data_IF_317895087511
#
_entry.id   IF_317895087511
#
_cell.length_a   1.000
_cell.length_b   1.000
_cell.length_c   1.000
_cell.angle_alpha   90.00
_cell.angle_beta   90.00
_cell.angle_gamma   90.00
#
_symmetry.space_group_name_H-M   'P 1'
#
loop_
_entity.id
_entity.type
_entity.pdbx_description
1 polymer ?
#
# COMPACT_ATOMS: atom_id res chain seq x y z
N UNK A 1 16.08 -13.24 2.17
CA UNK A 1 14.07 -13.19 2.00
C UNK A 1 14.49 -11.51 1.86
N UNK A 2 14.45 -11.43 0.49
CA UNK A 2 14.53 -9.65 0.37
C UNK A 2 12.80 -9.40 -0.15
N UNK A 3 12.73 -8.17 0.88
CA UNK A 3 10.87 -7.60 0.86
C UNK A 3 10.86 -6.95 0.00
N UNK A 4 9.75 -6.53 -1.11
CA UNK A 4 10.01 -6.48 -2.16
C UNK A 4 8.38 -5.01 -1.63
N UNK A 5 8.17 -4.12 -1.97
CA UNK A 5 6.85 -3.11 -1.99
C UNK A 5 6.85 -2.54 -3.27
N UNK A 6 5.25 -2.29 -4.11
CA UNK A 6 5.42 -1.61 -5.47
C UNK A 6 4.04 -0.04 -4.98
N UNK A 7 4.33 0.61 -5.68
CA UNK A 7 2.86 1.77 -5.49
C UNK A 7 3.50 3.13 -5.35
N UNK A 8 2.81 4.07 -4.69
CA UNK A 8 2.97 5.45 -4.60
C UNK A 8 3.88 5.73 -3.31
N UNK A 9 4.64 6.63 -3.87
CA UNK A 9 5.51 7.49 -3.39
C UNK A 9 5.27 8.78 -3.40
N UNK A 10 5.08 9.77 -2.55
CA UNK A 10 4.22 11.03 -2.39
C UNK A 10 4.66 11.74 -1.05
N UNK A 11 4.32 13.09 -1.00
CA UNK A 11 3.98 14.25 0.25
C UNK A 11 3.11 14.39 0.43
N UNK A 12 2.85 14.31 1.92
CA UNK A 12 1.49 15.48 2.34
C UNK A 12 2.14 16.55 2.92
N UNK A 13 0.94 16.95 2.84
CA UNK A 13 0.65 18.76 3.17
C UNK A 13 -0.09 18.83 4.24
N UNK A 14 -0.28 18.74 5.34
CA UNK A 14 -1.29 18.96 6.64
C UNK A 14 -1.80 20.31 7.14
N UNK A 15 -3.06 20.57 6.90
CA UNK A 15 -3.35 21.78 7.40
C UNK A 15 -3.53 22.03 9.07
N UNK A 16 -3.14 22.76 9.60
CA UNK A 16 -2.70 23.36 11.47
C UNK A 16 -4.62 23.23 11.57
N UNK A 17 -5.44 24.00 10.80
CA UNK A 17 -6.88 24.13 11.12
C UNK A 17 -7.88 22.89 10.49
N UNK A 18 -8.33 22.92 11.68
CA UNK A 18 -10.00 22.16 11.36
C UNK A 18 -10.78 22.75 10.71
N UNK A 19 -11.51 22.16 10.07
CA UNK A 19 -13.04 22.35 8.66
C UNK A 19 -13.00 21.50 7.67
N UNK A 20 -13.78 21.83 6.64
CA UNK A 20 -14.45 21.10 5.52
C UNK A 20 -13.58 21.29 4.01
N UNK A 21 -12.60 20.56 3.54
CA UNK A 21 -12.07 21.01 2.50
C UNK A 21 -10.77 22.07 2.47
N UNK A 22 -10.68 22.38 1.45
CA UNK A 22 -9.92 23.68 0.98
C UNK A 22 -9.99 24.92 0.33
N UNK A 23 -10.94 25.27 0.67
CA UNK A 23 -11.97 26.36 -0.38
C UNK A 23 -11.83 28.04 -0.01
N UNK A 24 -10.94 27.99 1.31
CA UNK A 24 -10.11 29.39 1.49
C UNK A 24 -8.42 28.94 1.86
N UNK A 25 -8.11 29.78 2.12
CA UNK A 25 -6.54 30.47 2.35
C UNK A 25 -6.40 30.06 3.85
N UNK A 26 -4.94 28.91 4.17
CA UNK A 26 -5.23 28.06 5.13
C UNK A 26 -3.80 27.57 5.56
N UNK A 27 -3.18 28.10 6.88
CA UNK A 27 -1.94 27.66 7.63
C UNK A 27 -1.46 26.06 7.00
N UNK A 28 -0.48 25.95 6.28
CA UNK A 28 -0.20 24.49 6.32
C UNK A 28 1.15 24.03 6.47
N UNK A 29 1.82 22.79 7.05
CA UNK A 29 2.53 22.11 7.06
C UNK A 29 3.29 20.80 6.47
N UNK A 30 4.41 20.79 6.08
CA UNK A 30 4.87 19.63 5.57
C UNK A 30 6.44 20.43 4.26
N UNK A 31 6.79 19.55 3.19
CA UNK A 31 6.10 18.33 3.04
C UNK A 31 6.66 16.91 3.88
N UNK A 32 5.61 16.34 4.16
CA UNK A 32 6.16 14.64 4.95
C UNK A 32 6.24 13.92 3.92
N UNK A 33 7.44 12.95 4.04
CA UNK A 33 7.36 11.61 3.04
C UNK A 33 5.93 10.90 3.24
N UNK A 34 5.00 10.41 2.43
CA UNK A 34 4.03 9.65 3.02
C UNK A 34 3.59 8.76 1.47
N UNK A 35 2.98 7.89 1.74
CA UNK A 35 2.23 6.82 -0.04
C UNK A 35 2.07 5.62 1.09
N UNK A 36 1.65 4.84 0.63
CA UNK A 36 1.23 3.77 1.78
C UNK A 36 2.69 2.70 1.73
N UNK A 37 2.24 2.07 0.70
CA UNK A 37 3.66 1.46 0.23
C UNK A 37 5.18 1.89 1.09
N UNK A 38 5.74 2.99 0.87
CA UNK A 38 6.52 3.97 0.70
C UNK A 38 6.72 3.82 2.65
N UNK A 39 5.44 4.15 3.28
CA UNK A 39 5.51 3.90 5.31
C UNK A 39 5.85 2.50 5.54
N UNK A 40 5.11 1.43 4.70
CA UNK A 40 5.24 0.18 5.07
C UNK A 40 6.69 -0.18 4.91
N UNK A 41 7.71 -0.06 3.50
CA UNK A 41 9.44 -0.12 3.52
C UNK A 41 9.75 0.38 4.53
N UNK A 42 9.34 1.93 4.73
CA UNK A 42 10.02 2.77 6.08
C UNK A 42 10.84 1.78 6.96
N UNK A 43 9.20 1.55 7.63
CA UNK A 43 8.91 0.63 8.31
C UNK A 43 10.11 -0.77 8.26
N UNK A 44 9.93 -1.46 7.57
CA UNK A 44 11.11 -2.61 7.22
C UNK A 44 12.24 -2.38 7.50
N UNK A 45 12.43 -1.48 6.74
CA UNK A 45 14.25 -0.71 6.51
C UNK A 45 14.83 -0.23 7.89
N UNK A 46 13.85 -0.17 8.66
CA UNK A 46 13.75 0.47 10.17
C UNK A 46 14.50 -0.52 11.13
N UNK A 47 13.70 -1.50 10.82
CA UNK A 47 13.64 -3.08 11.59
C UNK A 47 14.83 -3.92 11.11
N UNK A 48 15.63 -3.28 10.15
CA UNK A 48 17.04 -3.67 9.49
C UNK A 48 16.60 -5.19 8.37
N UNK A 49 15.48 -5.28 7.65
CA UNK A 49 15.16 -6.22 6.98
C UNK A 49 15.50 -5.61 5.46
N UNK A 50 16.16 -6.55 4.79
CA UNK A 50 16.67 -6.67 3.38
C UNK A 50 15.39 -6.13 2.26
N UNK A 51 15.23 -4.92 2.34
CA UNK A 51 13.97 -4.71 1.30
C UNK A 51 13.85 -3.26 0.50
N UNK A 52 12.91 -3.35 -0.52
CA UNK A 52 13.05 -2.27 -2.05
C UNK A 52 11.96 -2.40 -2.58
N UNK A 53 11.94 -1.37 -2.92
CA UNK A 53 10.47 -0.32 -3.40
C UNK A 53 10.51 -0.19 -4.92
N UNK A 54 9.43 -0.58 -5.64
CA UNK A 54 9.40 0.07 -7.01
C UNK A 54 8.31 0.75 -6.94
N UNK A 55 8.88 2.26 -7.39
CA UNK A 55 8.32 3.39 -7.46
C UNK A 55 8.64 4.37 -8.09
N UNK A 56 7.97 5.15 -8.84
CA UNK A 56 8.65 6.36 -9.53
C UNK A 56 7.72 7.79 -9.09
N UNK A 57 8.79 8.87 -8.95
CA UNK A 57 9.04 9.85 -8.53
C UNK A 57 9.61 11.36 -9.56
N UNK A 58 8.85 12.76 -9.00
CA UNK A 58 9.23 13.44 -9.91
C UNK A 58 10.84 13.81 -9.34
N UNK A 59 11.62 14.60 -10.97
CA UNK A 59 12.61 14.92 -10.15
C UNK A 59 12.84 16.36 -9.65
N UNK A 60 12.37 16.77 -8.59
CA UNK A 60 11.73 18.02 -7.61
C UNK A 60 12.46 17.71 -5.98
N UNK A 61 12.12 18.52 -5.57
CA UNK A 61 12.17 18.63 -4.12
C UNK A 61 11.68 16.99 -3.36
N UNK A 62 10.23 17.26 -3.31
CA UNK A 62 9.43 15.92 -2.84
C UNK A 62 10.28 14.62 -2.99
N UNK A 63 10.40 14.28 -4.47
CA UNK A 63 11.11 12.93 -4.47
C UNK A 63 12.13 13.01 -4.20
N UNK A 64 12.97 13.87 -3.85
CA UNK A 64 14.43 13.79 -3.36
C UNK A 64 13.87 13.63 -1.91
N UNK A 65 13.77 14.62 -1.01
CA UNK A 65 12.79 14.09 0.49
C UNK A 65 12.89 12.93 0.70
N UNK A 66 11.63 11.90 -0.28
CA UNK A 66 11.19 10.59 0.18
C UNK A 66 12.35 9.61 -0.25
N UNK A 67 13.04 10.17 -1.40
CA UNK A 67 14.27 9.11 -1.33
C UNK A 67 15.48 9.17 -0.46
N UNK A 68 16.14 10.21 -0.12
CA UNK A 68 16.49 10.26 1.23
C UNK A 68 16.57 10.01 2.93
N UNK A 69 15.34 9.97 2.54
CA UNK A 69 14.08 9.47 3.98
C UNK A 69 14.78 7.84 3.94
N UNK A 70 13.45 7.32 2.83
CA UNK A 70 14.25 5.80 2.55
C UNK A 70 14.90 5.09 2.94
N UNK A 71 16.45 5.69 1.64
CA UNK A 71 17.65 5.49 1.70
C UNK A 71 18.06 5.82 3.23
N UNK A 72 18.02 6.41 4.08
CA UNK A 72 18.42 6.69 5.46
C UNK A 72 18.39 5.40 6.47
N UNK A 73 16.82 5.53 6.33
CA UNK A 73 16.18 4.40 6.91
C UNK A 73 15.96 2.78 6.45
N UNK A 74 16.92 2.54 5.34
CA UNK A 74 17.53 1.18 5.09
C UNK A 74 17.29 0.40 4.45
N UNK A 75 15.94 1.09 2.94
CA UNK A 75 15.27 0.66 2.19
C UNK A 75 16.17 0.96 1.03
N UNK A 76 16.43 -0.07 0.01
CA UNK A 76 17.02 0.08 -1.39
C UNK A 76 16.22 0.64 -2.27
N UNK A 77 16.57 2.26 -2.94
CA UNK A 77 15.58 2.62 -3.47
C UNK A 77 16.19 2.72 -4.87
N UNK A 78 16.84 1.74 -5.46
CA UNK A 78 17.47 1.35 -7.13
C UNK A 78 16.08 1.22 -7.69
N UNK A 79 15.29 0.65 -7.19
CA UNK A 79 13.66 0.37 -7.89
C UNK A 79 12.77 1.66 -7.91
N UNK A 80 13.39 3.08 -7.14
CA UNK A 80 12.69 4.41 -7.96
C UNK A 80 13.21 5.37 -8.60
N UNK A 81 12.51 5.22 -9.68
CA UNK A 81 12.55 5.94 -10.93
C UNK A 81 12.44 7.34 -10.66
N UNK A 82 13.74 7.95 -10.99
CA UNK A 82 13.13 9.36 -10.95
C UNK A 82 13.13 10.04 -12.49
N UNK A 83 11.79 10.83 -12.47
CA UNK A 83 11.19 11.55 -13.76
C UNK A 83 11.71 12.76 -14.21
N UNK A 84 12.50 13.33 -14.93
CA UNK A 84 12.28 14.52 -15.61
C UNK A 84 11.09 14.56 -16.12
N UNK A 85 10.87 15.99 -15.99
CA UNK A 85 8.91 16.53 -16.38
C UNK A 85 7.81 16.32 -16.08
N UNK A 86 8.18 15.75 -14.66
CA UNK A 86 6.93 15.02 -14.00
C UNK A 86 6.66 15.48 -12.25
N UNK A 87 6.03 15.94 -11.56
CA UNK A 87 5.85 16.17 -10.31
C UNK A 87 5.46 14.91 -9.56
N UNK A 88 6.55 14.69 -8.42
CA UNK A 88 5.79 13.87 -7.48
C UNK A 88 4.88 13.89 -7.10
N UNK A 89 4.29 12.72 -6.66
CA UNK A 89 2.14 12.71 -5.83
C UNK A 89 2.36 13.65 -4.72
N UNK A 90 1.33 14.38 -4.36
CA UNK A 90 1.14 14.93 -3.24
C UNK A 90 -0.51 14.47 -3.07
N UNK A 91 -0.60 14.44 -1.45
CA UNK A 91 -1.95 14.67 -0.97
C UNK A 91 -1.99 16.17 0.34
N UNK A 92 -2.85 16.74 0.30
CA UNK A 92 -3.26 17.70 1.43
C UNK A 92 -4.32 17.50 2.10
N UNK A 93 -4.41 17.44 3.46
CA UNK A 93 -4.98 16.88 4.27
C UNK A 93 -5.43 17.69 5.09
N UNK A 94 -6.77 17.81 5.90
CA UNK A 94 -7.61 18.85 6.80
C UNK A 94 -8.26 17.47 7.22
N UNK A 95 -8.20 18.09 8.88
CA UNK A 95 -9.30 17.41 10.04
C UNK A 95 -10.30 18.18 9.79
N UNK A 96 -11.59 17.05 9.56
CA UNK A 96 -12.90 17.76 10.31
C UNK A 96 -13.18 17.85 11.91
N UNK A 97 -14.04 18.30 12.21
CA UNK A 97 -14.55 18.42 13.50
C UNK A 97 -14.88 17.04 14.36
N UNK A 98 -15.20 15.95 13.58
CA UNK A 98 -15.88 14.85 13.75
C UNK A 98 -14.38 13.89 13.67
N UNK A 99 -13.38 14.75 13.23
CA UNK A 99 -12.07 13.56 13.62
C UNK A 99 -11.54 13.05 11.59
N UNK A 100 -12.73 13.16 11.16
CA UNK A 100 -12.64 12.68 9.74
C UNK A 100 -11.38 12.92 8.90
N UNK A 101 -11.37 13.11 7.76
CA UNK A 101 -10.47 13.55 6.86
C UNK A 101 -10.74 13.86 5.65
N UNK A 102 -10.75 15.25 4.92
CA UNK A 102 -10.96 15.39 3.80
C UNK A 102 -9.45 15.59 2.95
N UNK A 103 -9.56 15.02 2.11
CA UNK A 103 -8.23 15.65 1.07
C UNK A 103 -8.56 15.80 -0.36
N UNK A 104 -7.12 16.15 -0.86
CA UNK A 104 -6.80 16.56 -2.43
C UNK A 104 -5.87 15.78 -2.61
N UNK A 105 -6.08 14.82 -3.75
CA UNK A 105 -4.70 13.90 -4.10
C UNK A 105 -4.28 14.13 -5.90
N UNK A 106 -3.37 14.39 -5.55
CA UNK A 106 -2.44 14.42 -7.20
C UNK A 106 -1.53 13.17 -7.16
N UNK A 107 -2.02 11.86 -7.59
CA UNK A 107 -1.35 10.70 -7.16
C UNK A 107 -1.79 10.21 -8.67
N UNK A 108 -2.65 9.65 -8.99
CA UNK A 108 -2.69 9.20 -10.58
C UNK A 108 -2.23 10.24 -11.66
N UNK A 109 -2.06 11.48 -12.04
CA UNK A 109 -2.04 12.54 -12.37
C UNK A 109 -0.61 12.75 -12.21
N UNK A 110 0.73 12.05 -11.46
CA UNK A 110 2.13 12.59 -11.02
C UNK A 110 2.54 10.92 -11.46
N UNK A 111 3.84 11.27 -11.20
CA UNK A 111 4.52 10.46 -11.54
C UNK A 111 4.74 9.23 -11.17
N UNK A 112 4.01 8.81 -10.09
CA UNK A 112 3.71 7.87 -9.58
C UNK A 112 2.60 7.14 -10.25
N UNK A 113 1.81 7.89 -10.89
CA UNK A 113 0.63 6.80 -11.63
C UNK A 113 0.92 6.27 -13.10
N UNK A 114 2.44 6.67 -13.52
CA UNK A 114 3.50 6.71 -15.04
C UNK A 114 3.90 5.50 -14.50
N UNK A 115 4.30 4.88 -13.23
CA UNK A 115 4.91 3.30 -13.34
C UNK A 115 4.56 2.54 -14.01
N UNK A 116 5.52 2.01 -14.45
CA UNK A 116 5.01 0.88 -15.62
C UNK A 116 6.42 -0.28 -15.56
N UNK A 117 5.79 -1.37 -16.17
CA UNK A 117 6.58 -2.83 -15.53
C UNK A 117 7.77 -2.74 -16.98
N UNK A 118 9.07 -2.24 -16.75
CA UNK A 118 10.01 -1.87 -17.46
C UNK A 118 11.37 -3.05 -17.06
N UNK A 119 12.57 -3.42 -17.53
CA UNK A 119 13.34 -4.45 -17.59
C UNK A 119 14.00 -3.95 -15.93
N UNK A 120 14.06 -2.49 -15.68
CA UNK A 120 14.54 -2.32 -14.20
C UNK A 120 13.80 -3.12 -12.91
N UNK A 121 12.47 -2.84 -13.14
CA UNK A 121 11.34 -3.07 -12.44
C UNK A 121 11.22 -4.92 -12.71
N UNK A 122 11.90 -5.93 -13.68
CA UNK A 122 11.36 -7.12 -13.81
C UNK A 122 13.10 -7.55 -12.88
N UNK A 123 14.08 -6.89 -13.61
CA UNK A 123 15.34 -7.61 -12.77
C UNK A 123 15.06 -7.46 -11.19
N UNK A 124 14.56 -6.51 -10.33
CA UNK A 124 14.89 -6.36 -9.09
C UNK A 124 13.11 -7.44 -8.60
N UNK A 125 12.08 -7.37 -9.39
CA UNK A 125 11.46 -8.41 -8.79
C UNK A 125 11.96 -10.05 -8.53
N UNK A 126 12.78 -10.12 -9.85
CA UNK A 126 13.60 -11.33 -9.72
C UNK A 126 14.42 -11.78 -8.45
N UNK A 127 15.02 -10.20 -7.99
CA UNK A 127 15.73 -10.72 -6.87
C UNK A 127 14.83 -10.74 -5.51
N UNK A 128 13.48 -10.61 -5.60
CA UNK A 128 12.55 -10.61 -3.86
C UNK A 128 12.09 -12.06 -4.19
N UNK A 129 12.29 -12.06 -2.76
CA UNK A 129 11.79 -13.53 -1.85
C UNK A 129 10.27 -13.26 -1.72
N UNK A 130 9.79 -12.21 -1.29
CA UNK A 130 8.45 -11.91 -0.77
C UNK A 130 8.10 -10.44 -1.30
N UNK A 131 6.79 -10.77 -1.46
CA UNK A 131 5.83 -9.44 -2.13
C UNK A 131 5.01 -8.56 -0.86
N UNK A 132 4.64 -7.43 -0.92
CA UNK A 132 3.97 -6.89 0.25
C UNK A 132 3.30 -6.22 -0.87
N UNK A 133 1.74 -6.00 -0.79
CA UNK A 133 1.01 -5.22 -1.78
C UNK A 133 0.16 -4.32 -1.14
N UNK A 134 -0.01 -3.14 -1.38
CA UNK A 134 -1.17 -2.12 -0.93
C UNK A 134 -2.16 -1.97 -1.75
N UNK A 135 -3.41 -2.43 -1.38
CA UNK A 135 -4.56 -2.49 -2.65
C UNK A 135 -4.94 -0.82 -2.71
N UNK A 136 -4.25 0.26 -2.25
CA UNK A 136 -4.34 1.29 -2.44
C UNK A 136 -3.40 2.24 -4.36
N UNK A 137 -2.67 1.02 -4.10
CA UNK A 137 -1.47 0.90 -5.16
C UNK A 137 -2.59 -0.29 -6.74
N UNK A 138 -3.59 -0.51 -6.57
CA UNK A 138 -4.41 -1.44 -7.61
C UNK A 138 -5.38 -0.27 -8.50
N UNK A 139 -5.26 1.07 -7.65
CA UNK A 139 -6.31 1.62 -8.23
C UNK A 139 -6.09 2.48 -10.00
N UNK A 140 -4.20 2.62 -9.61
CA UNK A 140 -3.66 3.04 -10.84
C UNK A 140 -3.56 1.52 -11.99
N UNK A 141 -4.68 1.78 -13.04
CA UNK A 141 -4.42 0.80 -14.05
C UNK A 141 -3.05 0.08 -14.40
N UNK A 142 -1.78 1.12 -14.81
CA UNK A 142 -0.59 0.57 -14.98
C UNK A 142 0.20 0.16 -13.79
N UNK A 143 -0.27 0.17 -12.67
CA UNK A 143 0.02 -0.50 -11.59
C UNK A 143 -0.29 -2.26 -11.31
N UNK A 144 -1.38 -2.54 -11.54
CA UNK A 144 -2.34 -3.78 -12.02
C UNK A 144 -1.57 -4.58 -12.49
N UNK A 145 -0.89 -4.46 -13.81
CA UNK A 145 -0.09 -5.02 -14.79
C UNK A 145 1.19 -5.65 -13.78
N UNK A 146 1.73 -4.44 -13.38
CA UNK A 146 3.06 -4.57 -12.79
C UNK A 146 3.11 -5.69 -11.61
N UNK A 147 2.03 -5.13 -10.56
CA UNK A 147 1.59 -6.36 -9.68
C UNK A 147 1.54 -7.12 -9.78
N UNK A 148 0.36 -7.44 -10.62
CA UNK A 148 0.17 -9.37 -11.28
C UNK A 148 1.50 -9.96 -11.77
N UNK A 149 2.37 -8.91 -12.21
CA UNK A 149 3.53 -9.60 -12.99
C UNK A 149 4.02 -10.24 -11.85
N UNK A 150 4.61 -9.56 -10.71
CA UNK A 150 5.45 -9.34 -9.41
C UNK A 150 4.93 -10.71 -9.01
N UNK A 151 3.71 -10.54 -8.44
CA UNK A 151 2.88 -11.96 -7.93
C UNK A 151 3.29 -13.37 -8.30
N UNK A 152 2.80 -12.97 -9.84
CA UNK A 152 3.23 -14.34 -10.99
C UNK A 152 5.01 -14.78 -10.56
N UNK A 153 5.67 -13.94 -10.68
CA UNK A 153 7.04 -14.19 -10.73
C UNK A 153 7.64 -14.86 -9.14
N UNK A 154 7.08 -13.59 -8.61
CA UNK A 154 7.37 -14.61 -6.84
C UNK A 154 7.21 -15.63 -6.69
N UNK A 155 5.88 -16.04 -6.98
CA UNK A 155 4.85 -16.97 -6.35
C UNK A 155 5.30 -18.49 -7.25
N UNK A 156 5.90 -18.38 -8.57
CA UNK A 156 6.43 -19.07 -9.38
C UNK A 156 7.79 -19.83 -8.74
N UNK A 157 8.54 -18.87 -7.88
CA UNK A 157 9.80 -19.50 -7.09
C UNK A 157 9.63 -19.91 -5.81
N UNK A 158 8.54 -19.81 -5.14
CA UNK A 158 8.08 -20.49 -3.94
C UNK A 158 7.96 -19.14 -2.98
N UNK A 159 7.96 -17.85 -3.00
CA UNK A 159 7.74 -16.65 -2.55
C UNK A 159 6.78 -16.39 -1.93
N UNK A 160 6.89 -15.59 -1.02
CA UNK A 160 5.56 -14.94 -0.20
C UNK A 160 4.78 -13.94 -0.45
N UNK A 161 3.37 -13.71 -0.72
CA UNK A 161 2.62 -12.85 -0.93
C UNK A 161 1.96 -12.12 0.06
N UNK A 162 1.94 -10.92 0.70
CA UNK A 162 1.16 -10.32 1.78
C UNK A 162 0.01 -9.45 0.95
N UNK A 163 -1.10 -9.20 1.84
CA UNK A 163 -1.67 -7.84 0.93
C UNK A 163 -2.51 -7.45 2.07
N UNK A 164 -2.75 -6.13 2.31
CA UNK A 164 -3.32 -5.57 2.75
C UNK A 164 -4.26 -4.48 2.03
N UNK A 165 -5.65 -4.60 1.70
CA UNK A 165 -6.73 -4.06 0.65
C UNK A 165 -6.48 -2.96 0.67
N UNK A 166 -6.38 -1.90 1.99
CA UNK A 166 -6.64 -0.30 2.23
C UNK A 166 -7.41 -0.08 1.22
N UNK A 167 -8.01 -0.11 0.79
CA UNK A 167 -9.26 0.36 -0.20
C UNK A 167 -9.97 1.51 0.06
N UNK A 168 -10.05 2.48 -0.65
CA UNK A 168 -10.83 3.72 -0.53
C UNK A 168 -12.22 2.88 -1.21
N UNK A 169 -13.29 2.89 -0.29
CA UNK A 169 -14.66 2.92 -0.54
C UNK A 169 -15.10 3.39 -1.89
N UNK A 170 -14.93 4.66 -2.32
CA UNK A 170 -15.31 5.70 -3.25
C UNK A 170 -14.70 5.17 -4.44
N UNK A 171 -13.22 4.40 -4.34
CA UNK A 171 -12.76 3.64 -5.89
C UNK A 171 -12.83 2.15 -6.07
N UNK A 172 -14.20 1.57 -4.75
CA UNK A 172 -13.76 -0.08 -5.32
C UNK A 172 -15.03 -0.22 -6.20
N UNK A 173 -15.48 0.80 -7.03
CA UNK A 173 -16.61 0.64 -8.22
C UNK A 173 -15.74 0.75 -9.47
N UNK A 174 -14.16 0.93 -9.48
CA UNK A 174 -13.60 1.23 -10.39
C UNK A 174 -13.78 0.08 -11.56
N UNK A 175 -13.97 0.04 -12.64
CA UNK A 175 -13.84 -1.21 -13.83
C UNK A 175 -12.58 -1.95 -13.60
N UNK A 176 -12.81 -3.16 -13.39
CA UNK A 176 -11.35 -3.84 -13.80
C UNK A 176 -10.63 -4.14 -12.56
N UNK A 177 -11.10 -3.33 -11.34
CA UNK A 177 -10.77 -3.19 -9.99
C UNK A 177 -10.49 -4.53 -9.09
N UNK A 178 -12.40 -4.76 -9.41
CA UNK A 178 -12.32 -5.71 -8.13
C UNK A 178 -11.75 -7.09 -8.57
N UNK A 179 -11.60 -7.56 -10.20
CA UNK A 179 -11.11 -8.75 -10.61
C UNK A 179 -9.67 -8.76 -10.34
N UNK A 180 -8.58 -7.71 -10.50
CA UNK A 180 -7.50 -6.95 -9.89
C UNK A 180 -7.11 -7.57 -8.61
N UNK A 181 -7.73 -7.26 -7.95
CA UNK A 181 -7.70 -7.45 -5.98
C UNK A 181 -8.23 -9.00 -5.98
N UNK A 182 -9.29 -9.73 -6.85
CA UNK A 182 -9.32 -11.18 -6.53
C UNK A 182 -8.00 -12.07 -7.21
N UNK A 183 -7.34 -11.64 -7.98
CA UNK A 183 -6.60 -12.15 -8.35
C UNK A 183 -5.51 -12.04 -7.80
N UNK A 184 -5.18 -10.88 -6.90
CA UNK A 184 -4.19 -10.53 -5.97
C UNK A 184 -4.33 -11.69 -4.76
N UNK A 185 -5.91 -11.48 -4.45
CA UNK A 185 -6.37 -12.45 -3.03
C UNK A 185 -5.39 -13.78 -3.56
N UNK A 186 -6.36 -14.43 -4.57
CA UNK A 186 -6.30 -15.65 -4.54
C UNK A 186 -4.66 -16.23 -4.75
N UNK A 187 -3.75 -15.67 -4.69
CA UNK A 187 -1.97 -16.04 -4.40
C UNK A 187 -1.74 -15.01 -2.98
N UNK A 188 -2.48 -15.01 -2.15
CA UNK A 188 -2.05 -13.97 -1.14
C UNK A 188 -1.60 -15.37 0.03
N UNK A 189 -0.52 -15.30 0.09
CA UNK A 189 -0.34 -16.00 1.82
C UNK A 189 -0.98 -15.43 3.14
N UNK A 190 -0.63 -14.20 3.38
CA UNK A 190 -0.65 -13.61 4.41
C UNK A 190 -2.10 -12.00 4.08
N UNK A 191 -3.09 -12.13 4.86
CA UNK A 191 -4.10 -11.48 4.64
C UNK A 191 -4.06 -10.07 5.57
N UNK A 192 -3.97 -8.50 5.25
CA UNK A 192 -4.34 -7.72 6.41
C UNK A 192 -5.25 -6.97 6.38
N UNK A 193 -6.40 -7.01 6.56
CA UNK A 193 -7.64 -6.33 6.39
C UNK A 193 -8.13 -5.43 7.82
N UNK A 194 -8.40 -4.50 7.43
CA UNK A 194 -8.95 -3.43 8.67
C UNK A 194 -10.44 -3.95 8.44
N UNK A 195 -11.34 -3.45 9.90
CA UNK A 195 -12.69 -3.11 9.95
C UNK A 195 -13.28 -3.77 8.64
N UNK A 196 -14.37 -3.37 7.98
CA UNK A 196 -14.71 -4.05 6.79
C UNK A 196 -14.60 -4.41 5.56
N UNK A 197 -13.17 -4.03 5.40
CA UNK A 197 -12.17 -4.73 4.28
C UNK A 197 -12.51 -5.71 3.36
N UNK A 198 -12.52 -6.96 4.70
CA UNK A 198 -12.04 -8.56 4.33
C UNK A 198 -13.56 -8.68 4.03
N UNK A 199 -14.61 -8.35 3.87
CA UNK A 199 -15.75 -8.13 3.20
C UNK A 199 -16.05 -8.11 1.59
N UNK A 200 -15.58 -7.38 1.21
CA UNK A 200 -14.92 -7.05 -0.51
C UNK A 200 -14.73 -8.85 -1.08
N UNK A 201 -14.49 -9.71 -0.22
CA UNK A 201 -13.69 -10.99 -0.85
C UNK A 201 -14.60 -11.99 -0.31
N UNK A 202 -15.34 -11.80 -0.26
CA UNK A 202 -16.16 -13.26 0.70
C UNK A 202 -17.77 -12.59 0.45
N UNK A 203 -18.82 -13.54 0.43
CA UNK A 203 -20.27 -13.52 0.82
C UNK A 203 -21.00 -13.42 2.30
N UNK A 204 -20.07 -14.40 3.06
CA UNK A 204 -20.63 -14.17 4.44
C UNK A 204 -20.55 -12.92 4.86
N UNK A 205 -21.94 -12.63 5.92
CA UNK A 205 -22.27 -11.23 6.53
C UNK A 205 -21.55 -11.29 8.41
N UNK A 206 -20.97 -12.06 8.96
CA UNK A 206 -20.46 -12.12 10.15
C UNK A 206 -18.70 -12.63 9.65
N UNK A 207 -18.22 -12.07 10.49
CA UNK A 207 -16.46 -11.98 10.79
C UNK A 207 -16.29 -13.55 10.56
N UNK A 208 -16.72 -14.17 11.66
CA UNK A 208 -16.01 -15.66 11.86
C UNK A 208 -16.25 -16.41 10.69
N UNK A 209 -17.15 -16.23 9.86
CA UNK A 209 -17.71 -16.75 8.84
C UNK A 209 -16.62 -16.22 7.23
N UNK A 210 -16.80 -15.11 7.79
CA UNK A 210 -15.48 -14.35 6.89
C UNK A 210 -14.39 -15.06 6.95
N UNK A 211 -13.67 -15.04 8.05
CA UNK A 211 -12.39 -15.83 8.40
C UNK A 211 -12.22 -17.09 7.29
N UNK A 212 -13.35 -17.83 8.06
CA UNK A 212 -13.22 -19.40 7.41
C UNK A 212 -13.27 -19.67 6.23
N UNK A 213 -13.82 -18.76 4.82
CA UNK A 213 -14.03 -18.58 3.94
C UNK A 213 -12.53 -18.27 3.10
N UNK A 214 -11.95 -17.11 3.97
CA UNK A 214 -10.63 -16.41 3.29
C UNK A 214 -9.84 -17.72 3.64
N UNK A 215 -9.59 -18.50 4.87
CA UNK A 215 -8.86 -19.40 5.04
C UNK A 215 -8.76 -20.45 3.58
N UNK A 216 -10.42 -21.02 3.43
CA UNK A 216 -10.72 -21.96 2.64
C UNK A 216 -10.04 -21.64 1.35
N UNK A 217 -10.03 -20.56 0.85
CA UNK A 217 -9.46 -20.18 -0.43
C UNK A 217 -8.10 -20.31 -0.14
N UNK A 218 -7.32 -20.72 0.87
CA UNK A 218 -6.08 -20.93 0.55
C UNK A 218 -4.87 -19.93 1.07
N UNK A 219 -5.48 -18.74 1.84
CA UNK A 219 -4.68 -17.97 2.45
C UNK A 219 -4.25 -18.57 3.98
N UNK A 220 -3.17 -18.49 4.07
CA UNK A 220 -2.53 -18.71 5.28
C UNK A 220 -2.98 -18.34 6.41
N UNK A 221 -2.81 -17.22 6.54
CA UNK A 221 -2.55 -16.41 7.95
C UNK A 221 -3.68 -15.04 7.39
N UNK A 222 -4.38 -14.30 8.64
CA UNK A 222 -5.14 -13.45 8.74
C UNK A 222 -5.01 -12.54 9.67
N UNK A 223 -4.31 -11.06 8.96
CA UNK A 223 -3.82 -10.41 10.67
C UNK A 223 -5.01 -9.10 10.54
N UNK A 224 -6.23 -9.33 11.24
CA UNK A 224 -7.49 -8.33 11.06
C UNK A 224 -6.78 -7.41 12.56
N UNK A 225 -6.51 -6.07 11.84
CA UNK A 225 -6.44 -4.92 12.11
C UNK A 225 -7.58 -4.26 13.15
N UNK A 226 -7.76 -3.98 14.65
CA UNK A 226 -8.87 -3.72 14.99
C UNK A 226 -8.68 -2.17 15.74
N UNK A 227 -7.49 -1.33 15.01
CA UNK A 227 -7.64 -0.02 15.27
C UNK A 227 -7.18 -0.33 16.65
N UNK A 228 -7.70 1.04 17.79
CA UNK A 228 -7.91 0.81 19.16
C UNK A 228 -8.37 -0.14 20.17
N UNK A 229 -8.76 -1.16 19.40
CA UNK A 229 -9.07 -2.57 20.17
C UNK A 229 -7.81 -3.75 20.03
N UNK A 230 -6.87 -3.16 19.00
CA UNK A 230 -5.47 -3.87 18.62
C UNK A 230 -5.62 -4.71 17.62
N UNK A 231 -5.35 -6.10 17.46
CA UNK A 231 -5.37 -6.84 16.54
C UNK A 231 -5.83 -8.92 16.79
N UNK A 232 -6.07 -9.23 15.70
CA UNK A 232 -6.46 -10.36 15.73
C UNK A 232 -5.79 -11.42 14.95
N UNK A 233 -4.82 -12.12 15.37
CA UNK A 233 -4.57 -13.26 14.12
C UNK A 233 -5.01 -14.42 14.30
N UNK A 234 -5.01 -15.17 12.56
CA UNK A 234 -6.48 -16.36 12.29
C UNK A 234 -4.87 -17.19 11.28
N UNK A 235 -5.37 -18.52 11.81
CA UNK A 235 -4.74 -19.42 10.96
C UNK A 235 -5.77 -20.74 11.18
N UNK A 236 -5.30 -21.66 10.23
CA UNK A 236 -6.52 -23.19 9.95
C UNK A 236 -6.24 -23.52 11.62
N UNK A 237 -5.01 -23.11 12.22
CA UNK A 237 -4.90 -23.83 13.50
C UNK A 237 -5.13 -23.11 14.90
N UNK A 238 -5.23 -21.71 15.11
CA UNK A 238 -5.20 -21.14 15.99
C UNK A 238 -5.76 -19.72 15.93
N UNK A 239 -6.11 -19.26 16.66
CA UNK A 239 -6.32 -17.40 16.83
C UNK A 239 -5.84 -17.39 17.91
N UNK A 240 -5.31 -15.76 17.80
CA UNK A 240 -4.07 -15.30 18.91
C UNK A 240 -4.92 -13.65 18.85
N UNK A 241 -5.26 -13.13 20.19
CA UNK A 241 -5.81 -11.73 20.36
C UNK A 241 -4.79 -10.63 20.52
N UNK A 242 -4.39 -9.80 20.37
CA UNK A 242 -3.69 -8.42 20.67
C UNK A 242 -4.02 -7.50 21.32
N UNK A 243 -3.71 -7.09 22.55
CA UNK A 243 -3.93 -5.95 23.09
C UNK A 243 -3.53 -4.82 22.16
N UNK A 244 -4.25 -3.38 22.49
CA UNK A 244 -2.97 -2.46 21.41
C UNK A 244 -1.55 -2.06 22.19
N UNK A 245 -0.80 -1.32 21.82
CA UNK A 245 0.35 -0.40 22.05
C UNK A 245 0.46 0.72 23.00
#
# INVERSE_FOLDING_TARGET
>A
MKLLTIGEILVEIVATTKGNGFLEAQPLIGPFPSGSPAIFIDQAGKLGFPCVILSRVGNDDFGTLNIQRLNKDGVDVKGIEVAIGETTGSAFVRYRNDGNRNFIFNILHSACGKLTLNTTAKAIIEECDALHIMGSALITPNLQELVLWAVKNIKQRGGKISFDPNLRNELINQSGLTETLLQVLEKTDIFLPSGNEMFIFTTAQKESEAIDELLEKGISEIILKRGNQGASFFSKKERIDISPI
#
